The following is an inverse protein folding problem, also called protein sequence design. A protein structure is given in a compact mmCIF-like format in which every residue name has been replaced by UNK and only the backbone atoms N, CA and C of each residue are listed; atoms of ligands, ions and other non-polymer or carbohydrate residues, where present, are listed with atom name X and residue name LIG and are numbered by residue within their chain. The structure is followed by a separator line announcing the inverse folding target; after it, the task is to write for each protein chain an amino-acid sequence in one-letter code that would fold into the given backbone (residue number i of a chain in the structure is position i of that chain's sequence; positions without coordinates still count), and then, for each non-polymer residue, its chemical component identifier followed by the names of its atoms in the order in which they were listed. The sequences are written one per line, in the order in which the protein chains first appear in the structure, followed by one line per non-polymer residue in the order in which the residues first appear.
data_IF_738641717780
#
_entry.id   IF_738641717780
#
_cell.length_a   1.000
_cell.length_b   1.000
_cell.length_c   1.000
_cell.angle_alpha   90.00
_cell.angle_beta   90.00
_cell.angle_gamma   90.00
#
_symmetry.space_group_name_H-M   'P 1'
#
loop_
_entity.id
_entity.type
_entity.pdbx_description
1 polymer ?
#
# COMPACT_ATOMS: atom_id res chain seq x y z
N UNK A 1 -1.67 -12.09 -0.71
CA UNK A 1 -1.52 -10.66 -0.54
C UNK A 1 -1.27 -10.81 1.07
N UNK A 2 -0.50 -9.77 1.28
CA UNK A 2 0.23 -9.50 2.59
C UNK A 2 -0.35 -8.14 2.88
N UNK A 3 -0.20 -8.02 4.43
CA UNK A 3 -0.42 -6.45 4.92
C UNK A 3 1.20 -6.36 5.43
N UNK A 4 1.53 -5.47 4.57
CA UNK A 4 3.31 -5.15 5.51
C UNK A 4 3.76 -4.56 6.48
N UNK A 5 2.91 -2.73 6.37
CA UNK A 5 2.84 -2.12 7.63
C UNK A 5 1.67 -1.49 7.61
N UNK A 6 1.85 -0.62 8.68
CA UNK A 6 0.40 0.54 8.69
C UNK A 6 1.35 1.61 8.24
N UNK A 7 0.60 2.50 7.29
CA UNK A 7 0.61 3.57 6.57
C UNK A 7 0.73 4.89 7.40
N UNK A 8 0.90 6.21 6.96
CA UNK A 8 0.65 7.18 7.46
C UNK A 8 1.12 8.52 6.93
N UNK A 9 0.44 9.59 7.03
CA UNK A 9 1.04 10.46 6.73
C UNK A 9 2.23 11.42 7.55
N UNK A 10 2.93 12.51 7.11
CA UNK A 10 4.60 13.49 7.80
C UNK A 10 3.26 14.02 9.02
N UNK A 11 2.35 14.26 8.98
CA UNK A 11 1.73 14.85 10.22
C UNK A 11 0.96 13.90 11.12
N UNK A 12 1.36 12.38 10.86
CA UNK A 12 0.23 11.36 11.29
C UNK A 12 -1.29 11.35 10.92
N UNK A 13 -1.41 11.82 9.93
CA UNK A 13 -2.64 11.33 9.32
C UNK A 13 -3.08 10.38 8.13
N UNK A 14 -4.19 10.63 7.55
CA UNK A 14 -4.27 9.42 6.10
C UNK A 14 -3.79 8.45 6.67
N UNK A 15 -3.67 7.62 7.63
CA UNK A 15 -3.77 6.28 7.93
C UNK A 15 -4.65 5.47 6.97
N UNK A 16 -3.32 4.08 6.61
CA UNK A 16 -3.62 2.73 5.76
C UNK A 16 -2.92 1.54 6.01
N UNK A 17 -3.04 0.83 5.33
CA UNK A 17 -1.94 0.07 5.06
C UNK A 17 -1.35 -0.25 3.85
N UNK A 18 -0.02 -0.68 3.90
CA UNK A 18 0.85 -1.12 3.06
C UNK A 18 0.41 -2.55 2.52
N UNK A 19 -0.12 -2.69 1.50
CA UNK A 19 -0.21 -4.25 0.79
C UNK A 19 0.48 -4.79 -0.23
N UNK A 20 1.05 -5.54 -0.13
CA UNK A 20 2.33 -6.56 -1.37
C UNK A 20 1.01 -7.51 -2.07
N UNK A 21 1.20 -7.80 -2.77
CA UNK A 21 0.81 -9.14 -3.80
C UNK A 21 1.58 -9.26 -4.60
N UNK A 22 1.36 -10.64 -5.19
CA UNK A 22 2.06 -10.96 -6.70
C UNK A 22 0.89 -11.31 -7.76
N UNK A 23 0.38 -10.71 -8.93
CA UNK A 23 -0.21 -11.18 -9.68
C UNK A 23 -0.18 -12.60 -10.55
N UNK A 24 -0.89 -13.09 -11.25
CA UNK A 24 -0.60 -13.96 -12.32
C UNK A 24 0.42 -14.15 -13.43
N UNK A 25 1.32 -12.82 -13.23
CA UNK A 25 2.64 -12.87 -14.30
C UNK A 25 3.71 -12.64 -13.46
N UNK A 26 3.17 -12.68 -12.22
CA UNK A 26 4.72 -12.66 -11.31
C UNK A 26 5.07 -11.66 -10.73
N UNK A 27 4.38 -10.78 -11.37
CA UNK A 27 4.64 -9.15 -11.25
C UNK A 27 4.48 -8.63 -9.31
N UNK A 28 5.38 -8.04 -8.60
CA UNK A 28 4.83 -7.83 -7.39
C UNK A 28 4.30 -6.85 -7.17
N UNK A 29 3.31 -6.18 -6.75
CA UNK A 29 2.51 -5.04 -6.52
C UNK A 29 2.50 -4.67 -5.32
N UNK A 30 2.65 -3.16 -4.96
CA UNK A 30 2.51 -2.11 -3.53
C UNK A 30 1.47 -1.42 -3.76
N UNK A 31 0.76 -1.30 -2.54
CA UNK A 31 -0.41 -0.05 -2.03
C UNK A 31 -0.20 0.23 -0.75
N UNK A 32 -0.03 1.71 -0.69
CA UNK A 32 -1.11 2.56 0.71
C UNK A 32 -1.68 2.35 0.50
N UNK A 33 -2.71 1.59 0.52
CA UNK A 33 -4.35 1.34 0.73
C UNK A 33 -4.72 2.60 2.02
N UNK A 34 -5.40 3.26 1.86
CA UNK A 34 -6.01 4.09 2.61
C UNK A 34 -7.06 3.56 3.17
N UNK A 35 -7.04 3.21 4.63
CA UNK A 35 -8.33 2.62 5.59
C UNK A 35 -9.39 3.56 5.66
N UNK A 36 -9.68 4.67 5.21
CA UNK A 36 -10.80 5.07 4.84
C UNK A 36 -11.44 5.03 3.60
N UNK A 37 -10.60 4.17 2.65
CA UNK A 37 -11.83 3.47 1.62
C UNK A 37 -12.55 2.25 1.83
N UNK A 38 -12.16 1.93 3.38
CA UNK A 38 -12.78 0.91 4.18
C UNK A 38 -14.16 0.87 4.72
N UNK A 39 -14.45 2.53 4.76
CA UNK A 39 -15.55 2.94 5.25
C UNK A 39 -16.77 3.22 4.01
N UNK A 40 -17.28 1.75 4.51
CA UNK A 40 -18.51 1.61 3.21
C UNK A 40 -18.35 0.05 2.85
N UNK A 41 -18.53 -0.02 1.49
CA UNK A 41 -18.74 -1.76 1.17
C UNK A 41 -17.37 -2.34 0.67
N UNK A 42 -16.41 -1.22 0.71
CA UNK A 42 -15.15 -1.51 0.50
C UNK A 42 -14.81 -2.00 -0.64
N UNK A 43 -15.68 -1.59 -1.87
CA UNK A 43 -16.00 -1.78 -3.26
C UNK A 43 -14.73 -1.24 -3.76
N UNK A 44 -14.10 -0.03 -3.47
CA UNK A 44 -13.02 0.49 -4.66
C UNK A 44 -11.66 0.05 -3.73
N UNK A 45 -11.37 -0.66 -2.87
CA UNK A 45 -10.05 -1.39 -2.47
C UNK A 45 -10.43 -2.73 -3.37
N UNK A 46 -11.38 -3.14 -3.88
CA UNK A 46 -11.39 -4.38 -4.13
C UNK A 46 -10.93 -4.30 -5.90
N UNK A 47 -11.95 -2.88 -5.93
CA UNK A 47 -11.49 -2.91 -7.80
C UNK A 47 -10.28 -2.03 -7.88
N UNK A 48 -9.38 -1.48 -7.08
CA UNK A 48 -7.85 -1.52 -7.55
C UNK A 48 -7.34 -2.45 -7.53
N UNK A 49 -7.43 -3.46 -6.08
CA UNK A 49 -6.77 -4.67 -5.76
C UNK A 49 -7.07 -5.55 -7.07
N UNK A 50 -8.01 -5.47 -7.81
CA UNK A 50 -7.97 -6.45 -8.82
C UNK A 50 -8.30 -5.76 -10.13
N UNK A 51 -8.11 -4.42 -10.34
CA UNK A 51 -7.67 -4.12 -11.87
C UNK A 51 -5.93 -4.20 -11.58
N UNK A 52 -5.08 -4.31 -10.57
CA UNK A 52 -3.94 -5.04 -10.35
C UNK A 52 -3.85 -6.64 -10.41
N UNK A 53 -4.53 -7.42 -10.91
CA UNK A 53 -4.27 -8.97 -11.06
C UNK A 53 -4.44 -9.22 -9.51
N UNK A 54 -4.95 -9.27 -8.83
CA UNK A 54 -5.39 -9.48 -7.45
C UNK A 54 -7.17 -10.50 -7.70
N UNK A 55 -6.60 -11.28 -7.81
CA UNK A 55 -8.33 -12.47 -7.84
C UNK A 55 -8.61 -12.70 -6.59
N UNK A 56 -10.27 -11.85 -6.16
CA UNK A 56 -10.72 -11.38 -4.93
C UNK A 56 -12.28 -12.39 -5.30
N UNK A 57 -12.74 -13.67 -4.04
CA UNK A 57 -13.66 -14.40 -4.33
C UNK A 57 -14.64 -13.46 -4.46
N UNK A 58 -16.15 -13.67 -5.50
CA UNK A 58 -17.19 -13.10 -5.24
C UNK A 58 -17.85 -13.22 -4.52
N UNK A 59 -17.74 -14.14 -3.46
CA UNK A 59 -18.71 -14.47 -2.39
C UNK A 59 -18.85 -13.76 -1.01
N UNK A 60 -19.58 -13.31 -0.86
CA UNK A 60 -19.58 -11.94 0.29
C UNK A 60 -19.10 -12.46 1.51
N UNK A 61 -19.14 -13.42 2.28
CA UNK A 61 -18.69 -13.53 3.33
C UNK A 61 -16.64 -13.32 2.80
N UNK A 62 -16.64 -13.85 2.03
CA UNK A 62 -14.98 -13.88 1.28
C UNK A 62 -14.62 -11.89 1.69
N UNK A 63 -15.68 -11.52 1.22
CA UNK A 63 -15.36 -10.09 0.60
C UNK A 63 -15.55 -9.18 1.89
N UNK A 64 -16.22 -9.44 2.83
CA UNK A 64 -16.47 -9.13 4.22
C UNK A 64 -15.21 -9.79 4.84
N UNK A 65 -14.39 -10.75 5.16
CA UNK A 65 -13.20 -11.20 5.90
C UNK A 65 -12.18 -10.39 4.68
N UNK A 66 -12.02 -10.26 3.86
CA UNK A 66 -11.28 -8.87 3.18
C UNK A 66 -10.68 -8.12 4.01
N UNK A 67 -12.28 -7.44 3.85
CA UNK A 67 -12.44 -6.08 4.28
C UNK A 67 -12.18 -6.27 5.89
N UNK A 68 -12.17 -7.16 6.62
CA UNK A 68 -11.41 -7.37 8.03
C UNK A 68 -10.35 -7.54 8.18
N UNK A 69 -9.58 -8.34 7.89
CA UNK A 69 -8.46 -8.99 7.30
C UNK A 69 -7.26 -7.64 7.24
N UNK A 70 -7.90 -6.67 6.41
CA UNK A 70 -7.17 -4.98 5.90
C UNK A 70 -7.28 -4.33 6.97
N UNK A 71 -8.41 -4.24 7.86
CA UNK A 71 -8.75 -3.31 8.94
C UNK A 71 -7.78 -3.48 10.21
N UNK A 72 -7.72 -4.94 10.86
CA UNK A 72 -7.71 -5.57 12.01
C UNK A 72 -6.40 -6.37 11.68
N UNK A 73 -5.65 -6.35 10.68
CA UNK A 73 -4.55 -7.52 10.78
C UNK A 73 -3.54 -6.66 11.89
N UNK A 74 -2.70 -7.33 12.59
CA UNK A 74 -1.68 -7.25 13.48
C UNK A 74 -0.49 -6.96 12.64
N UNK A 75 -0.15 -5.51 12.59
CA UNK A 75 1.19 -5.39 11.67
C UNK A 75 1.82 -4.00 13.06
N UNK A 76 3.34 -4.21 13.43
CA UNK A 76 4.01 -3.26 14.04
C UNK A 76 4.81 -2.20 13.06
N UNK A 77 5.37 -2.95 12.06
CA UNK A 77 5.79 -2.04 10.94
C UNK A 77 5.34 -1.04 10.47
N UNK A 78 6.07 0.33 10.42
CA UNK A 78 5.16 1.43 10.02
C UNK A 78 5.90 2.06 8.71
N UNK A 79 5.13 2.64 7.92
CA UNK A 79 5.52 3.43 6.48
C UNK A 79 4.58 4.72 6.70
N UNK A 80 6.10 5.73 6.16
CA UNK A 80 5.56 6.51 6.01
C UNK A 80 5.59 7.27 4.75
N UNK A 81 4.14 7.60 3.95
CA UNK A 81 3.88 7.64 2.50
C UNK A 81 4.74 9.68 2.41
N UNK A 82 4.64 9.67 1.28
CA UNK A 82 5.84 11.20 0.80
C UNK A 82 5.27 11.21 -0.30
N UNK A 83 4.39 12.56 -0.34
CA UNK A 83 3.67 12.89 -1.88
C UNK A 83 4.71 13.43 -3.31
N UNK A 84 6.08 13.86 -2.87
CA UNK A 84 6.98 13.97 -3.60
C UNK A 84 8.19 13.55 -3.98
N UNK A 85 8.37 13.18 -4.87
CA UNK A 85 9.93 12.28 -5.37
C UNK A 85 10.43 13.51 -5.06
N UNK A 86 12.50 13.04 -4.83
CA UNK A 86 13.39 14.50 -4.51
C UNK A 86 13.59 13.91 -2.92
N UNK A 87 14.19 15.03 -2.25
CA UNK A 87 14.93 14.69 -1.03
C UNK A 87 14.05 15.31 0.01
N UNK A 88 13.75 13.80 1.60
CA UNK A 88 12.81 14.16 2.31
C UNK A 88 13.96 13.71 3.52
N UNK A 89 14.51 14.82 3.98
CA UNK A 89 15.34 15.03 5.46
C UNK A 89 16.54 14.56 4.93
N UNK A 90 17.07 13.20 5.30
CA UNK A 90 18.32 12.64 4.44
C UNK A 90 18.16 11.13 3.75
N UNK A 91 17.04 11.44 3.19
CA UNK A 91 16.42 10.19 2.25
C UNK A 91 16.13 10.73 0.80
N UNK A 92 16.59 10.04 0.07
CA UNK A 92 16.42 10.88 -1.41
C UNK A 92 15.11 9.73 -2.56
N UNK A 93 14.35 10.26 -2.59
CA UNK A 93 13.04 9.39 -2.53
C UNK A 93 12.98 9.57 -4.01
N UNK A 94 12.95 8.52 -5.03
CA UNK A 94 12.48 7.95 -6.02
C UNK A 94 11.10 7.13 -6.61
N UNK A 95 10.98 7.02 -8.47
CA UNK A 95 9.98 6.18 -8.26
C UNK A 95 10.17 4.83 -8.41
N UNK A 96 11.45 4.14 -7.57
CA UNK A 96 11.69 3.08 -7.66
C UNK A 96 12.26 2.39 -6.68
N UNK A 97 12.74 3.29 -5.61
CA UNK A 97 13.66 3.02 -4.76
C UNK A 97 13.63 4.84 -3.95
N UNK A 98 14.42 4.32 -1.88
CA UNK A 98 14.86 5.35 -2.05
C UNK A 98 15.78 5.16 -1.34
N UNK A 99 16.87 6.04 -1.39
CA UNK A 99 18.38 6.44 -1.41
C UNK A 99 18.69 7.14 0.11
N UNK A 100 18.63 6.46 1.26
CA UNK A 100 19.69 6.90 2.46
C UNK A 100 19.50 5.96 3.42
N UNK A 101 19.37 6.37 4.68
CA UNK A 101 19.29 5.32 6.10
C UNK A 101 18.23 5.64 6.87
N UNK A 102 17.16 5.04 7.03
CA UNK A 102 15.84 5.72 7.85
C UNK A 102 15.52 4.54 9.02
N UNK A 103 15.61 4.94 10.16
CA UNK A 103 14.86 3.84 11.28
C UNK A 103 13.52 3.40 11.16
N UNK A 104 12.53 3.93 9.89
CA UNK A 104 11.47 3.37 9.82
C UNK A 104 11.06 3.23 7.66
N UNK A 105 10.23 2.08 7.22
CA UNK A 105 10.24 2.15 5.97
C UNK A 105 9.39 3.19 5.46
N UNK A 106 10.16 3.90 4.31
CA UNK A 106 9.47 4.83 3.64
C UNK A 106 8.69 4.16 2.31
N UNK A 107 7.67 4.51 2.06
CA UNK A 107 6.91 4.30 0.75
C UNK A 107 6.24 5.75 0.35
N UNK A 108 6.71 5.85 -1.42
CA UNK A 108 6.55 6.77 -2.06
C UNK A 108 5.18 6.56 -2.66
N UNK A 109 3.67 7.35 -2.63
CA UNK A 109 2.65 7.07 -2.96
C UNK A 109 2.09 8.19 -3.63
N UNK A 110 1.79 8.75 -4.27
CA UNK A 110 1.31 10.27 -4.89
C UNK A 110 -0.09 9.80 -4.45
N UNK A 111 -0.16 10.75 -3.17
CA UNK A 111 -1.49 11.22 -2.72
C UNK A 111 -3.07 11.73 -3.83
N UNK A 112 -3.68 10.81 -4.03
CA UNK A 112 -4.56 11.57 -4.97
C UNK A 112 -4.84 11.05 -6.76
N UNK A 113 -3.63 9.92 -6.94
CA UNK A 113 -4.12 9.95 -8.48
C UNK A 113 -3.22 8.19 -8.63
N UNK A 114 -3.71 7.47 -9.39
CA UNK A 114 -3.61 6.17 -9.53
C UNK A 114 -1.83 6.28 -10.11
N UNK A 115 -1.27 5.71 -9.70
CA UNK A 115 0.09 5.09 -9.60
C UNK A 115 0.70 4.37 -8.82
N UNK A 116 0.77 3.08 -8.83
CA UNK A 116 1.50 2.00 -7.92
C UNK A 116 3.14 2.19 -8.67
N UNK A 117 3.55 2.11 -7.20
CA UNK A 117 5.12 1.39 -7.66
C UNK A 117 5.34 0.08 -7.35
N UNK A 118 5.49 -0.33 -8.63
CA UNK A 118 5.90 -1.46 -9.21
C UNK A 118 7.54 -1.69 -8.55
N UNK A 119 7.75 -2.02 -7.81
CA UNK A 119 9.34 -2.48 -7.79
C UNK A 119 10.06 -3.75 -8.29
N UNK A 120 10.64 -3.36 -9.31
CA UNK A 120 11.04 -4.07 -10.47
C UNK A 120 12.37 -5.09 -8.97
N UNK A 121 12.69 -6.00 -9.15
CA UNK A 121 13.68 -6.46 -8.36
C UNK A 121 15.07 -6.11 -9.14
N UNK A 122 15.30 -5.17 -7.93
CA UNK A 122 17.17 -5.14 -8.09
C UNK A 122 17.95 -5.82 -8.33
N UNK A 123 18.65 -6.21 -9.26
CA UNK A 123 19.91 -7.27 -9.58
C UNK A 123 20.87 -6.36 -9.11
#
# INVERSE_FOLDING_TARGET
MYVVAKTRDAKSGEWGRLLEWQDDDGIIHQWAMPLALLQGDASEVRRELASLGLTISPHRISRDLLATYLQVFPVEDRARCVEKLGWHENLFVTASQIIGHSSEKIVFQIVMRLNLLCLYPAL
#
